data_IF_551760392909
#
_entry.id   IF_551760392909
#
_cell.length_a   1.000
_cell.length_b   1.000
_cell.length_c   1.000
_cell.angle_alpha   90.00
_cell.angle_beta   90.00
_cell.angle_gamma   90.00
#
_symmetry.space_group_name_H-M   'P 1'
#
loop_
_entity.id
_entity.type
_entity.pdbx_description
1 polymer ?
#
# COMPACT_ATOMS: atom_id res chain seq x y z
N UNK A 1 -0.13 -9.08 -13.62
CA UNK A 1 -1.25 -9.97 -12.08
C UNK A 1 -2.50 -10.36 -12.60
N UNK A 2 -2.83 -10.23 -13.78
CA UNK A 2 -4.62 -10.26 -13.85
C UNK A 2 -4.37 -11.31 -15.16
N UNK A 3 -3.73 -11.42 -16.09
CA UNK A 3 -3.68 -12.60 -16.76
C UNK A 3 -2.81 -13.73 -16.13
N UNK A 4 -2.20 -13.77 -14.58
CA UNK A 4 -1.69 -14.90 -14.08
C UNK A 4 -2.87 -15.48 -12.72
N UNK A 5 -3.32 -14.29 -12.03
CA UNK A 5 -4.31 -14.98 -10.92
C UNK A 5 -6.01 -15.30 -11.57
N UNK A 6 -6.01 -13.94 -12.52
CA UNK A 6 -7.54 -13.69 -13.04
C UNK A 6 -8.37 -12.84 -12.01
N UNK A 7 -7.78 -12.18 -11.48
CA UNK A 7 -8.09 -10.82 -10.33
C UNK A 7 -7.68 -9.91 -11.24
N UNK A 8 -8.68 -8.82 -11.04
CA UNK A 8 -8.64 -7.61 -11.58
C UNK A 8 -7.60 -6.21 -10.46
N UNK A 9 -7.18 -5.77 -10.95
CA UNK A 9 -6.03 -5.25 -10.43
C UNK A 9 -5.00 -4.03 -11.21
N UNK A 10 -5.71 -2.67 -10.51
CA UNK A 10 -5.39 -1.75 -10.83
C UNK A 10 -3.98 -0.77 -10.21
N UNK A 11 -3.28 0.30 -11.04
CA UNK A 11 -2.19 0.76 -10.09
C UNK A 11 -2.76 2.31 -10.57
N UNK A 12 -2.31 2.98 -8.91
CA UNK A 12 -2.86 4.17 -9.17
C UNK A 12 -1.15 5.03 -8.09
N UNK A 13 -1.34 6.14 -8.60
CA UNK A 13 -0.02 7.20 -7.81
C UNK A 13 -0.88 7.80 -6.76
N UNK A 14 -0.21 7.52 -5.75
CA UNK A 14 -0.55 7.95 -3.96
C UNK A 14 -1.15 8.82 -4.33
N UNK A 15 -0.35 10.31 -4.74
CA UNK A 15 -0.74 11.95 -4.62
C UNK A 15 -1.62 11.99 -5.35
N UNK A 16 -2.30 11.36 -6.28
CA UNK A 16 -3.36 11.34 -7.60
C UNK A 16 -4.97 11.05 -6.59
N UNK A 17 -4.27 9.52 -5.89
CA UNK A 17 -5.34 8.89 -5.34
C UNK A 17 -6.22 9.59 -4.15
N UNK A 18 -5.60 10.70 -3.41
CA UNK A 18 -5.92 11.24 -2.06
C UNK A 18 -7.41 12.43 -2.86
N UNK A 19 -7.19 12.56 -4.16
CA UNK A 19 -8.02 13.90 -4.88
C UNK A 19 -9.29 12.87 -5.49
N UNK A 20 -9.36 11.54 -5.22
CA UNK A 20 -10.33 10.86 -5.98
C UNK A 20 -11.71 10.59 -5.40
N UNK A 21 -11.59 11.29 -3.86
CA UNK A 21 -12.49 10.73 -2.96
C UNK A 21 -13.46 9.25 -3.35
N UNK A 22 -12.45 8.45 -3.30
CA UNK A 22 -13.03 7.08 -4.12
C UNK A 22 -13.58 6.35 -2.73
N UNK A 23 -14.30 5.38 -2.49
CA UNK A 23 -15.19 4.81 -1.75
C UNK A 23 -14.34 3.46 -1.31
N UNK A 24 -13.82 3.24 -0.46
CA UNK A 24 -13.05 1.46 0.01
C UNK A 24 -13.93 0.88 0.05
N UNK A 25 -13.43 -0.25 -1.11
CA UNK A 25 -13.93 -1.72 -1.10
C UNK A 25 -13.67 -3.07 -0.38
N UNK A 26 -14.60 -2.92 0.97
CA UNK A 26 -13.81 -4.26 1.59
C UNK A 26 -13.36 -5.35 1.00
N UNK A 27 -13.58 -5.59 -0.49
CA UNK A 27 -13.48 -7.05 -1.00
C UNK A 27 -12.26 -6.60 -1.94
N UNK A 28 -11.63 -5.26 -1.78
CA UNK A 28 -10.37 -5.04 -2.25
C UNK A 28 -9.68 -5.48 -1.36
N UNK A 29 -8.25 -5.59 -1.86
CA UNK A 29 -6.93 -5.50 -1.17
C UNK A 29 -5.89 -4.44 -1.98
N UNK A 30 -6.05 -3.42 -0.88
CA UNK A 30 -4.80 -2.46 -1.02
C UNK A 30 -3.34 -2.44 -0.81
N UNK A 31 -2.46 -2.74 -1.96
CA UNK A 31 -1.11 -3.26 -1.85
C UNK A 31 -0.04 -1.25 -2.00
N UNK A 32 0.39 -1.32 -1.19
CA UNK A 32 1.46 -0.35 -0.83
C UNK A 32 2.64 -0.86 -0.88
N UNK A 33 3.37 -0.36 -1.92
CA UNK A 33 4.87 -0.56 -2.50
C UNK A 33 6.07 0.98 -2.17
N UNK A 34 7.01 0.46 -1.27
CA UNK A 34 7.53 1.95 -0.72
C UNK A 34 9.11 1.37 -0.27
N UNK A 35 10.19 2.11 -1.14
CA UNK A 35 11.12 1.64 -0.48
C UNK A 35 11.68 1.82 0.85
N UNK A 36 11.19 2.91 1.27
CA UNK A 36 12.04 3.40 2.12
C UNK A 36 10.55 2.90 3.47
N UNK A 37 9.47 3.02 2.74
CA UNK A 37 8.33 2.67 3.59
C UNK A 37 7.77 4.11 4.47
N UNK A 38 8.39 5.28 3.90
CA UNK A 38 8.39 6.79 5.03
C UNK A 38 7.72 7.83 3.47
N UNK A 39 7.23 6.94 2.28
CA UNK A 39 6.63 7.93 1.55
C UNK A 39 5.03 8.96 1.68
N UNK A 40 5.14 9.89 2.20
CA UNK A 40 4.17 10.94 2.61
C UNK A 40 3.15 10.24 2.11
N UNK A 41 2.74 10.64 0.78
CA UNK A 41 1.46 10.56 0.00
C UNK A 41 0.97 9.10 0.26
N UNK A 42 1.51 8.01 -0.03
CA UNK A 42 1.76 6.52 0.66
C UNK A 42 0.85 6.31 1.97
N UNK A 43 1.44 6.76 2.65
CA UNK A 43 1.14 6.68 3.93
C UNK A 43 -0.08 7.50 4.22
N UNK A 44 -0.29 8.43 3.68
CA UNK A 44 -1.72 9.44 3.85
C UNK A 44 -3.03 8.67 3.47
N UNK A 45 -2.88 8.07 1.96
CA UNK A 45 -3.99 6.89 1.69
C UNK A 45 -3.84 5.86 2.23
N UNK A 46 -2.90 5.02 2.83
CA UNK A 46 -2.76 4.10 3.89
C UNK A 46 -3.74 4.45 5.20
N UNK A 47 -3.49 5.38 5.59
CA UNK A 47 -4.78 5.89 6.60
C UNK A 47 -5.82 5.92 6.35
N UNK A 48 -5.67 6.54 5.46
CA UNK A 48 -7.30 6.95 4.45
C UNK A 48 -8.73 5.38 4.49
N UNK A 49 -7.59 4.44 3.80
CA UNK A 49 -8.24 3.13 3.48
C UNK A 49 -8.51 2.09 5.00
N UNK A 50 -7.08 2.32 5.65
CA UNK A 50 -7.85 1.69 7.01
C UNK A 50 -8.71 2.26 7.70
N UNK A 51 -8.78 3.88 8.02
CA UNK A 51 -10.07 4.14 8.40
C UNK A 51 -11.12 4.10 7.96
N UNK A 52 -11.24 3.54 6.96
CA UNK A 52 -12.55 3.72 5.89
C UNK A 52 -12.93 1.42 6.10
N UNK A 53 -12.30 1.11 6.63
CA UNK A 53 -12.30 -0.63 6.83
C UNK A 53 -11.67 -1.04 5.59
N UNK A 54 -10.87 -0.94 5.01
CA UNK A 54 -9.80 -1.80 3.43
C UNK A 54 -8.93 -2.57 4.38
N UNK A 55 -8.46 -3.53 3.55
CA UNK A 55 -7.81 -4.19 3.97
C UNK A 55 -6.16 -4.36 3.14
N UNK A 56 -5.33 -3.52 3.75
CA UNK A 56 -3.64 -3.46 3.82
C UNK A 56 -2.63 -4.34 3.81
N UNK A 57 -1.70 -3.74 2.84
CA UNK A 57 -0.96 -5.35 2.68
C UNK A 57 0.71 -4.06 1.96
N UNK A 58 1.31 -4.40 2.58
CA UNK A 58 2.88 -3.37 2.39
C UNK A 58 3.89 -4.21 2.14
N UNK A 59 4.32 -3.57 0.85
CA UNK A 59 5.62 -4.47 0.12
C UNK A 59 6.68 -3.54 0.78
N UNK A 60 7.84 -3.88 1.31
CA UNK A 60 8.41 -2.13 1.75
C UNK A 60 10.03 -3.35 1.87
N UNK A 61 11.09 -2.07 2.11
CA UNK A 61 12.41 -2.89 2.30
C UNK A 61 13.12 -2.26 3.90
N UNK A 62 12.36 -1.39 4.20
CA UNK A 62 12.87 -1.14 5.23
C UNK A 62 11.77 -1.73 6.65
N UNK A 63 12.74 -2.69 7.75
CA UNK A 63 11.90 -3.24 8.61
C UNK A 63 11.33 -2.18 9.75
N UNK A 64 10.41 -1.87 10.45
CA UNK A 64 9.56 -1.46 11.07
C UNK A 64 9.33 0.15 11.02
N UNK A 65 9.63 0.49 9.16
CA UNK A 65 8.98 1.89 8.86
C UNK A 65 7.57 1.90 8.98
N UNK A 66 6.74 3.48 9.07
CA UNK A 66 5.67 3.40 9.00
C UNK A 66 4.83 3.07 8.29
N UNK A 67 4.57 2.58 7.08
CA UNK A 67 4.03 1.88 6.33
C UNK A 67 4.12 0.15 6.50
N UNK A 68 4.97 -0.09 7.17
CA UNK A 68 5.18 -1.58 8.03
C UNK A 68 4.26 -2.10 8.79
N UNK A 69 4.72 -1.02 9.49
CA UNK A 69 3.98 -0.87 11.18
C UNK A 69 2.26 -0.66 10.91
N UNK A 70 1.64 -0.15 9.87
CA UNK A 70 0.43 0.33 9.50
C UNK A 70 -0.94 -0.88 8.63
N UNK A 71 0.35 -1.23 7.73
CA UNK A 71 -0.40 -2.24 7.01
C UNK A 71 -0.71 -3.96 7.96
N UNK A 72 -2.09 -4.01 7.65
CA UNK A 72 -2.27 -5.40 8.67
C UNK A 72 -1.89 -6.60 8.09
N UNK A 73 -0.67 -6.77 6.59
CA UNK A 73 -0.01 -7.67 6.39
C UNK A 73 1.05 -7.13 5.30
N UNK A 74 1.97 -7.80 5.31
CA UNK A 74 3.34 -7.06 4.68
C UNK A 74 4.11 -8.08 4.19
N UNK A 75 5.59 -7.82 3.43
CA UNK A 75 6.37 -8.34 2.49
C UNK A 75 7.12 -7.86 2.83
N UNK A 76 8.43 -8.22 3.70
CA UNK A 76 9.75 -7.27 3.25
C UNK A 76 10.79 -7.70 2.05
N UNK A 77 10.67 -6.46 0.88
CA UNK A 77 11.46 -7.15 -0.08
C UNK A 77 12.96 -7.88 0.37
N UNK A 78 14.31 -7.22 1.26
CA UNK A 78 14.84 -7.55 1.84
C UNK A 78 16.33 -7.32 0.84
N UNK A 79 16.07 -6.20 0.09
CA UNK A 79 16.73 -5.63 -0.94
C UNK A 79 18.28 -5.43 -0.43
N UNK A 80 18.34 -5.00 0.81
CA UNK A 80 19.59 -4.36 1.32
C UNK A 80 19.79 -3.22 1.57
N UNK A 81 20.26 -1.99 2.12
CA UNK A 81 20.39 -0.98 2.22
C UNK A 81 20.31 -0.24 1.38
N UNK A 82 19.74 0.70 0.51
CA UNK A 82 19.79 1.45 -0.59
C UNK A 82 20.46 2.86 0.01
N UNK A 83 21.56 3.33 -0.26
CA UNK A 83 22.52 4.52 0.01
C UNK A 83 22.32 5.94 -1.01
#
# INVERSE_FOLDING_TARGET
MENLAGIDASCEIASEYEYKNIKVNKDTLYVFISQSGETADSIEVLKLIKQQGGATFGIVNVVGSTISRLTDYGLFTRGGVEI
#
